data_IF_629557353569
#
_entry.id   IF_629557353569
#
_cell.length_a   1.000
_cell.length_b   1.000
_cell.length_c   1.000
_cell.angle_alpha   90.00
_cell.angle_beta   90.00
_cell.angle_gamma   90.00
#
_symmetry.space_group_name_H-M   'P 1'
#
loop_
_entity.id
_entity.type
_entity.pdbx_description
1 polymer ?
#
# COMPACT_ATOMS: atom_id res chain seq x y z
N UNK A 1 9.77 -7.64 -17.95
CA UNK A 1 8.52 -7.45 -18.58
C UNK A 1 8.05 -5.53 -18.52
N UNK A 2 7.46 -5.55 -17.52
CA UNK A 2 6.46 -4.17 -17.21
C UNK A 2 7.71 -3.14 -16.95
N UNK A 3 8.37 -3.27 -15.96
CA UNK A 3 9.38 -2.29 -15.43
C UNK A 3 10.42 -1.81 -16.93
N UNK A 4 10.72 -2.84 -17.56
CA UNK A 4 11.77 -2.50 -18.66
C UNK A 4 10.63 -1.41 -19.66
N UNK A 5 9.36 -1.59 -19.91
CA UNK A 5 8.46 -0.68 -20.64
C UNK A 5 8.21 0.35 -19.90
N UNK A 6 7.85 0.47 -18.80
CA UNK A 6 7.29 1.80 -18.12
C UNK A 6 8.65 2.54 -18.01
N UNK A 7 10.40 2.55 -17.81
CA UNK A 7 11.38 3.28 -17.92
C UNK A 7 11.56 4.19 -16.40
N UNK A 8 10.83 3.34 -15.72
CA UNK A 8 10.51 4.55 -14.26
C UNK A 8 11.85 4.05 -13.47
N UNK A 9 12.44 4.95 -13.14
CA UNK A 9 13.63 4.80 -11.88
C UNK A 9 13.27 4.57 -10.73
N UNK A 10 12.10 4.96 -10.34
CA UNK A 10 11.51 4.93 -9.38
C UNK A 10 10.91 2.76 -8.94
N UNK A 11 10.50 2.51 -10.04
CA UNK A 11 10.15 0.97 -10.57
C UNK A 11 11.37 0.60 -10.23
N UNK A 12 12.16 0.84 -10.68
CA UNK A 12 14.16 0.07 -10.80
C UNK A 12 14.55 -0.15 -9.27
N UNK A 13 14.41 1.22 -8.46
CA UNK A 13 14.82 1.17 -6.98
C UNK A 13 13.50 0.16 -6.49
N UNK A 14 12.23 0.10 -6.57
CA UNK A 14 11.43 -0.64 -5.34
C UNK A 14 12.11 -2.00 -6.03
N UNK A 15 12.33 -2.23 -7.31
CA UNK A 15 12.66 -3.89 -7.79
C UNK A 15 13.23 -4.22 -6.93
N UNK A 16 14.91 -3.59 -6.86
CA UNK A 16 15.84 -4.06 -6.17
C UNK A 16 15.61 -4.14 -5.22
N UNK A 17 15.02 -3.13 -4.01
CA UNK A 17 14.73 -3.18 -2.75
C UNK A 17 13.74 -4.37 -2.25
N UNK A 18 13.05 -4.97 -3.08
CA UNK A 18 11.90 -6.39 -2.99
C UNK A 18 12.82 -7.14 -3.09
N UNK A 19 13.34 -7.19 -4.55
CA UNK A 19 14.55 -8.53 -4.08
C UNK A 19 15.38 -8.71 -3.45
N UNK A 20 16.34 -7.77 -2.85
CA UNK A 20 16.98 -7.89 -1.59
C UNK A 20 16.50 -8.24 -0.11
N UNK A 21 15.11 -7.83 -0.65
CA UNK A 21 14.28 -8.51 1.16
C UNK A 21 13.91 -9.97 0.73
N UNK A 22 13.58 -10.15 -0.51
CA UNK A 22 13.27 -11.71 -0.73
C UNK A 22 14.71 -12.52 -0.37
N UNK A 23 15.73 -11.67 -0.61
CA UNK A 23 17.06 -12.77 -0.51
C UNK A 23 17.80 -12.61 0.74
N UNK A 24 17.14 -11.71 1.59
CA UNK A 24 17.63 -11.97 3.41
C UNK A 24 16.39 -12.97 3.82
N UNK A 25 15.00 -13.09 3.47
CA UNK A 25 14.46 -14.28 3.94
C UNK A 25 14.64 -16.02 3.27
N UNK A 26 16.03 -15.60 2.17
CA UNK A 26 15.88 -17.30 1.52
C UNK A 26 17.30 -17.52 1.98
N UNK A 27 17.27 -19.19 2.47
CA UNK A 27 18.39 -19.95 2.83
C UNK A 27 19.64 -19.49 1.48
N UNK A 28 20.65 -19.23 2.27
CA UNK A 28 21.84 -18.61 1.50
C UNK A 28 22.20 -19.42 0.17
N UNK A 29 22.29 -20.65 0.04
CA UNK A 29 22.26 -21.47 -0.77
C UNK A 29 21.64 -21.31 -2.16
N UNK A 30 20.48 -20.89 -1.80
CA UNK A 30 19.06 -20.12 -2.81
C UNK A 30 19.61 -19.06 -3.33
N UNK A 31 19.74 -18.28 -2.30
CA UNK A 31 20.55 -16.92 -3.12
C UNK A 31 21.59 -16.81 -3.97
N UNK A 32 22.61 -17.57 -4.09
CA UNK A 32 23.53 -17.71 -5.12
C UNK A 32 22.92 -18.17 -6.41
N UNK A 33 21.71 -18.93 -6.57
CA UNK A 33 20.81 -19.05 -7.87
C UNK A 33 20.14 -18.21 -8.24
N UNK A 34 19.26 -17.26 -7.08
CA UNK A 34 18.61 -16.22 -7.43
C UNK A 34 19.34 -15.22 -7.95
N UNK A 35 20.66 -14.83 -7.51
CA UNK A 35 21.46 -13.64 -7.36
C UNK A 35 22.11 -14.26 -9.15
N UNK A 36 22.96 -15.36 -9.71
CA UNK A 36 22.85 -15.49 -10.59
C UNK A 36 22.46 -15.42 -12.26
N UNK A 37 20.50 -16.08 -11.74
CA UNK A 37 20.10 -15.87 -12.39
C UNK A 37 19.18 -14.64 -12.87
N UNK A 38 19.45 -13.61 -11.80
CA UNK A 38 18.87 -12.17 -12.26
C UNK A 38 20.10 -11.12 -12.98
N UNK A 39 21.59 -11.58 -12.74
CA UNK A 39 23.02 -10.81 -13.47
C UNK A 39 22.53 -11.64 -14.74
N UNK A 40 22.16 -13.07 -15.26
CA UNK A 40 22.10 -13.59 -16.55
C UNK A 40 20.77 -12.81 -17.02
N UNK A 41 19.80 -12.59 -16.35
CA UNK A 41 18.64 -11.46 -16.99
C UNK A 41 19.12 -10.54 -16.94
N UNK A 42 19.14 -9.40 -16.08
CA UNK A 42 19.92 -8.57 -16.71
C UNK A 42 20.75 -8.11 -17.63
N UNK A 43 21.96 -9.03 -17.43
CA UNK A 43 23.02 -9.03 -18.82
C UNK A 43 22.47 -9.34 -19.97
N UNK A 44 21.36 -10.35 -19.71
CA UNK A 44 21.22 -10.84 -21.37
C UNK A 44 20.22 -9.29 -22.04
N UNK A 45 19.53 -8.58 -21.02
CA UNK A 45 18.66 -7.51 -21.28
C UNK A 45 19.48 -6.50 -22.29
N UNK A 46 20.76 -6.23 -21.35
CA UNK A 46 21.58 -5.08 -21.51
C UNK A 46 22.16 -4.63 -22.88
N UNK A 47 22.47 -6.13 -24.20
CA UNK A 47 22.94 -5.93 -25.33
C UNK A 47 21.39 -4.79 -26.16
N UNK A 48 20.59 -5.24 -25.78
CA UNK A 48 19.27 -4.54 -26.66
C UNK A 48 19.17 -2.90 -26.41
N UNK A 49 19.76 -2.59 -24.70
CA UNK A 49 19.83 -1.33 -24.54
C UNK A 49 21.05 -0.43 -24.54
N UNK A 50 22.21 -0.74 -25.48
CA UNK A 50 23.43 -0.35 -25.62
C UNK A 50 23.78 1.12 -25.73
N UNK A 51 22.34 1.68 -26.31
CA UNK A 51 22.34 3.02 -26.32
C UNK A 51 22.31 4.06 -25.32
N UNK A 52 23.37 4.60 -24.92
CA UNK A 52 23.52 5.63 -23.47
C UNK A 52 22.03 6.15 -23.32
N UNK A 53 21.58 6.56 -24.13
CA UNK A 53 20.62 7.55 -23.75
C UNK A 53 19.38 7.06 -22.74
N UNK A 54 19.34 5.29 -22.65
CA UNK A 54 18.19 4.82 -21.67
C UNK A 54 18.47 5.43 -19.90
N UNK A 55 19.77 5.43 -19.59
CA UNK A 55 20.02 6.02 -18.60
C UNK A 55 19.26 6.77 -17.85
N UNK A 56 19.82 8.23 -19.10
CA UNK A 56 18.42 9.26 -19.05
C UNK A 56 17.41 9.36 -19.16
N UNK A 57 16.82 8.41 -19.50
CA UNK A 57 15.84 8.48 -19.90
C UNK A 57 14.48 7.96 -18.60
N UNK A 58 15.79 6.73 -17.71
CA UNK A 58 15.36 6.20 -16.61
C UNK A 58 15.46 7.33 -15.45
N UNK A 59 16.69 8.04 -15.51
CA UNK A 59 16.67 8.67 -14.23
C UNK A 59 17.03 10.03 -14.82
N UNK A 60 16.01 10.60 -15.29
CA UNK A 60 16.11 12.41 -15.54
C UNK A 60 16.54 13.03 -14.64
N UNK A 61 17.63 13.91 -14.64
CA UNK A 61 17.85 14.63 -13.55
C UNK A 61 16.87 15.79 -13.15
N UNK A 62 15.99 16.26 -14.22
CA UNK A 62 15.01 16.98 -14.51
C UNK A 62 14.24 17.08 -13.78
N UNK A 63 13.76 15.51 -13.86
CA UNK A 63 12.33 14.90 -13.23
C UNK A 63 12.99 15.18 -11.29
N UNK A 64 13.78 14.99 -11.04
CA UNK A 64 14.47 14.62 -9.36
C UNK A 64 14.27 16.21 -9.15
N UNK A 65 15.11 17.05 -10.19
CA UNK A 65 14.96 18.85 -9.79
C UNK A 65 13.24 19.28 -9.25
N UNK A 66 12.56 18.42 -10.29
CA UNK A 66 11.62 18.77 -10.37
C UNK A 66 10.82 18.44 -9.10
N UNK A 67 11.20 17.47 -8.78
CA UNK A 67 9.98 16.71 -7.48
C UNK A 67 10.48 17.33 -6.01
N UNK A 68 11.97 17.89 -6.29
CA UNK A 68 12.40 18.70 -4.78
C UNK A 68 11.71 20.28 -5.09
N UNK A 69 11.79 20.82 -5.80
CA UNK A 69 10.90 21.98 -5.67
C UNK A 69 9.28 21.74 -5.44
N UNK A 70 8.66 20.83 -5.83
CA UNK A 70 7.15 20.21 -5.46
C UNK A 70 7.27 20.14 -3.93
N UNK A 71 7.96 19.48 -3.88
CA UNK A 71 8.02 18.83 -2.45
C UNK A 71 8.75 19.86 -1.18
N UNK A 72 9.69 21.31 -1.67
CA UNK A 72 9.69 22.61 -1.15
C UNK A 72 8.40 23.14 -1.08
N UNK A 73 7.43 23.20 -1.90
CA UNK A 73 6.40 24.22 -1.65
C UNK A 73 5.35 23.67 -0.83
N UNK A 74 5.22 21.97 -1.26
CA UNK A 74 4.21 21.42 -0.07
C UNK A 74 4.73 21.59 0.93
N UNK A 75 5.70 21.42 2.02
CA UNK A 75 6.52 21.72 2.66
C UNK A 75 5.93 22.86 3.19
N UNK A 76 6.32 24.30 2.60
CA UNK A 76 5.84 25.57 2.76
C UNK A 76 4.46 25.69 3.06
N UNK A 77 3.54 24.99 2.26
CA UNK A 77 2.14 25.46 2.46
C UNK A 77 1.79 24.52 3.74
N UNK A 78 2.23 23.08 4.34
CA UNK A 78 2.29 22.92 5.48
C UNK A 78 2.72 23.46 6.35
N UNK A 79 3.33 24.50 6.30
CA UNK A 79 3.65 25.64 7.59
C UNK A 79 2.42 25.85 8.20
N UNK A 80 1.38 26.25 7.76
CA UNK A 80 0.50 26.98 8.29
C UNK A 80 -0.61 26.10 8.41
N UNK A 81 -0.36 24.61 8.29
CA UNK A 81 -1.62 23.72 9.23
C UNK A 81 -0.94 22.23 9.07
N UNK A 82 -0.03 22.11 10.09
CA UNK A 82 0.52 21.12 10.32
C UNK A 82 -0.16 19.87 11.07
N UNK A 83 -0.94 20.01 11.80
CA UNK A 83 -2.29 19.29 12.40
C UNK A 83 -3.15 18.51 11.79
N UNK A 84 -3.45 19.65 10.88
CA UNK A 84 -4.79 19.30 9.91
C UNK A 84 -4.48 19.15 8.09
N UNK A 85 -2.99 19.48 8.12
CA UNK A 85 -2.58 19.41 6.90
C UNK A 85 -4.08 20.09 6.10
N UNK A 86 -3.72 20.14 4.69
CA UNK A 86 -4.41 20.97 3.72
C UNK A 86 -5.60 20.46 3.69
N UNK A 87 -6.06 19.22 3.71
CA UNK A 87 -7.41 18.67 3.32
C UNK A 87 -7.45 17.88 2.12
N UNK A 88 -8.25 16.35 1.82
CA UNK A 88 -8.13 16.17 0.74
C UNK A 88 -8.12 17.33 -0.57
N UNK A 89 -7.00 16.75 -1.29
CA UNK A 89 -7.25 17.43 -2.57
C UNK A 89 -6.53 18.73 -2.28
N UNK A 90 -6.66 19.81 -1.30
CA UNK A 90 -6.05 20.88 -0.79
C UNK A 90 -4.84 21.30 -1.13
N UNK A 91 -3.90 20.34 -1.30
CA UNK A 91 -2.83 20.63 -2.26
C UNK A 91 -2.57 21.18 -3.71
N UNK A 92 -4.06 20.86 -4.53
CA UNK A 92 -4.03 21.35 -5.57
C UNK A 92 -4.61 22.50 -5.15
N UNK A 93 -5.40 22.73 -4.46
CA UNK A 93 -6.07 24.41 -4.60
C UNK A 93 -5.24 25.04 -4.04
N UNK A 94 -4.04 25.24 -3.33
CA UNK A 94 -3.13 25.97 -2.87
C UNK A 94 -1.72 25.99 -3.13
N UNK A 95 -1.47 24.92 -3.75
CA UNK A 95 0.39 24.37 -4.19
C UNK A 95 0.30 24.60 -6.01
N UNK A 96 -1.11 24.48 -6.79
CA UNK A 96 -1.15 23.90 -8.26
C UNK A 96 -1.02 25.77 -8.97
N UNK A 97 -1.57 26.48 -7.84
CA UNK A 97 -1.29 27.93 -8.19
C UNK A 97 0.08 28.43 -8.59
N UNK A 98 1.21 27.77 -8.32
CA UNK A 98 2.54 28.00 -8.86
C UNK A 98 3.14 27.25 -9.82
N UNK A 99 1.93 27.42 -11.04
CA UNK A 99 2.40 26.73 -11.92
C UNK A 99 2.54 25.11 -12.30
N UNK A 100 2.38 24.63 -11.26
CA UNK A 100 2.93 23.06 -11.03
C UNK A 100 1.67 22.37 -11.70
N UNK A 101 2.24 21.42 -12.55
CA UNK A 101 0.74 20.55 -12.77
C UNK A 101 1.08 19.08 -12.09
N UNK A 102 0.26 18.40 -11.61
CA UNK A 102 0.62 17.05 -10.70
C UNK A 102 0.90 17.76 -9.35
N UNK A 103 0.53 16.38 -8.35
CA UNK A 103 0.92 15.92 -7.13
C UNK A 103 2.26 16.41 -6.63
N UNK A 104 2.38 16.11 -5.33
CA UNK A 104 4.00 16.23 -4.63
C UNK A 104 4.58 15.16 -5.48
N UNK A 105 4.64 14.50 -6.07
CA UNK A 105 5.35 13.00 -6.40
C UNK A 105 5.92 12.60 -5.51
N UNK A 106 5.21 12.23 -4.01
CA UNK A 106 5.77 11.21 -3.14
C UNK A 106 4.18 11.09 -1.88
N UNK A 107 4.11 10.18 -2.03
CA UNK A 107 2.69 9.54 -1.45
C UNK A 107 2.86 10.22 0.33
N UNK A 108 3.92 10.15 1.18
CA UNK A 108 4.31 10.72 2.41
C UNK A 108 4.02 11.88 2.45
N UNK A 109 4.20 12.68 1.40
CA UNK A 109 3.73 14.54 1.74
C UNK A 109 2.31 14.72 1.03
N UNK A 110 1.96 13.77 0.32
CA UNK A 110 0.37 13.43 -0.14
C UNK A 110 -0.35 13.16 1.25
N UNK A 111 -0.03 12.68 1.85
CA UNK A 111 -0.48 12.08 2.90
C UNK A 111 -0.76 13.04 4.19
N UNK A 112 0.61 13.73 3.77
CA UNK A 112 0.57 14.53 5.31
C UNK A 112 -0.05 15.82 4.92
N UNK A 113 -0.09 15.70 3.71
CA UNK A 113 -0.91 17.51 2.86
C UNK A 113 -2.70 16.98 3.43
N UNK A 114 -2.73 15.59 2.56
CA UNK A 114 -4.08 15.29 2.94
C UNK A 114 -5.16 15.47 4.28
N UNK A 115 -4.14 14.74 5.45
CA UNK A 115 -4.67 14.24 6.51
C UNK A 115 -3.93 15.26 7.89
N UNK A 116 -2.81 15.76 7.83
CA UNK A 116 -1.71 16.11 8.22
C UNK A 116 -1.13 15.39 9.26
N UNK A 117 -0.70 16.06 10.73
CA UNK A 117 -0.25 14.91 11.56
C UNK A 117 -0.93 13.88 11.62
N UNK A 118 -1.81 13.77 11.75
CA UNK A 118 -3.08 12.23 12.71
C UNK A 118 -2.98 11.33 11.35
N UNK A 119 -2.56 11.26 10.02
CA UNK A 119 -2.60 10.44 8.88
C UNK A 119 -0.89 10.09 9.18
N UNK A 120 0.13 10.99 9.19
CA UNK A 120 1.29 10.43 9.34
C UNK A 120 1.54 9.37 11.05
N UNK A 121 0.88 10.14 12.10
CA UNK A 121 0.84 8.99 12.86
C UNK A 121 0.43 7.84 13.00
N UNK A 122 -0.77 7.65 11.93
CA UNK A 122 -1.13 6.35 11.66
C UNK A 122 0.19 5.68 10.72
N UNK A 123 0.49 6.18 9.50
CA UNK A 123 0.95 5.60 8.84
C UNK A 123 2.60 4.91 9.85
N UNK A 124 2.92 5.73 10.70
CA UNK A 124 3.94 5.26 11.54
C UNK A 124 3.80 4.20 12.38
N UNK A 125 2.66 4.00 12.80
CA UNK A 125 1.65 2.81 13.60
C UNK A 125 1.86 1.85 12.68
N UNK A 126 1.51 2.20 11.70
CA UNK A 126 1.05 0.71 10.19
C UNK A 126 2.71 0.00 10.06
N UNK A 127 3.88 1.32 9.86
CA UNK A 127 4.79 0.86 9.93
C UNK A 127 5.42 -0.45 10.63
N UNK A 128 5.75 0.00 12.15
CA UNK A 128 5.83 -0.15 13.58
C UNK A 128 5.01 -1.37 13.19
N UNK A 129 4.02 -1.88 13.32
CA UNK A 129 3.23 -2.97 13.21
C UNK A 129 4.10 -4.07 12.27
N UNK A 130 4.23 -3.59 10.91
CA UNK A 130 4.60 -4.24 10.00
C UNK A 130 6.02 -4.55 10.41
N UNK A 131 6.67 -3.97 10.64
CA UNK A 131 8.37 -4.36 10.97
C UNK A 131 8.35 -5.57 12.10
N UNK A 132 7.06 -5.68 12.62
CA UNK A 132 7.25 -6.22 13.90
C UNK A 132 6.27 -7.58 13.44
N UNK A 133 5.69 -7.94 12.27
CA UNK A 133 5.78 -8.88 12.07
C UNK A 133 6.28 -9.20 10.88
N UNK A 134 7.38 -8.73 10.38
CA UNK A 134 8.60 -8.70 9.11
C UNK A 134 9.10 -9.67 9.87
N UNK A 135 9.81 -9.26 11.32
CA UNK A 135 10.74 -10.00 11.79
C UNK A 135 9.92 -11.42 12.11
N UNK A 136 8.65 -11.30 12.80
CA UNK A 136 8.17 -12.76 13.21
C UNK A 136 8.15 -13.74 11.79
N UNK A 137 8.41 -13.26 11.04
CA UNK A 137 8.51 -13.98 9.71
C UNK A 137 9.55 -14.88 9.91
N UNK A 138 10.88 -13.91 10.14
CA UNK A 138 12.19 -14.03 9.72
C UNK A 138 12.76 -15.64 10.61
N UNK A 139 11.77 -15.53 11.99
CA UNK A 139 12.07 -16.71 12.43
C UNK A 139 11.11 -18.03 12.56
N UNK A 140 9.99 -17.66 11.55
CA UNK A 140 9.12 -19.27 11.35
C UNK A 140 9.47 -20.18 10.43
N UNK A 141 8.48 -21.12 10.61
CA UNK A 141 9.32 -22.11 10.06
C UNK A 141 9.06 -22.45 8.33
N UNK A 142 10.40 -22.28 7.70
CA UNK A 142 10.98 -21.97 6.45
C UNK A 142 10.25 -23.35 5.71
N UNK A 143 9.77 -24.29 6.00
CA UNK A 143 9.46 -25.47 5.09
C UNK A 143 7.52 -25.60 5.17
N UNK A 144 7.27 -24.11 5.54
CA UNK A 144 5.77 -24.04 5.13
C UNK A 144 5.62 -23.44 3.77
N UNK A 145 4.74 -24.06 2.90
CA UNK A 145 4.26 -23.16 1.74
C UNK A 145 3.77 -22.10 2.40
N UNK A 146 3.47 -21.49 2.89
CA UNK A 146 3.11 -19.83 3.64
C UNK A 146 3.90 -19.23 3.74
N UNK A 147 5.07 -19.96 4.32
CA UNK A 147 6.35 -18.78 4.54
C UNK A 147 6.67 -17.83 3.32
N UNK A 148 6.82 -18.77 2.29
CA UNK A 148 7.11 -17.89 1.11
C UNK A 148 6.13 -17.32 0.50
N UNK A 149 4.84 -16.93 0.25
CA UNK A 149 3.46 -16.04 0.16
C UNK A 149 3.58 -14.38 1.42
N UNK A 150 3.93 -14.87 2.77
CA UNK A 150 3.81 -14.10 3.19
C UNK A 150 5.38 -12.66 3.06
N UNK A 151 6.16 -13.85 3.08
CA UNK A 151 7.76 -13.22 2.88
C UNK A 151 7.64 -12.37 1.15
N UNK A 152 7.13 -13.07 0.54
CA UNK A 152 6.47 -12.24 -0.68
C UNK A 152 5.70 -10.88 -0.72
N UNK A 153 4.76 -10.89 0.15
CA UNK A 153 3.98 -9.86 0.93
C UNK A 153 4.60 -8.76 1.27
N UNK A 154 5.60 -9.41 2.27
CA UNK A 154 6.38 -8.42 2.82
C UNK A 154 7.22 -7.40 2.30
N UNK A 155 7.81 -8.31 1.41
CA UNK A 155 8.85 -7.79 -0.04
C UNK A 155 8.03 -6.84 -1.02
N UNK A 156 7.32 -7.22 -1.08
CA UNK A 156 5.96 -5.87 -2.04
C UNK A 156 5.80 -5.32 -1.11
N UNK A 157 5.12 -5.23 0.01
CA UNK A 157 4.64 -3.66 0.93
C UNK A 157 6.25 -3.07 1.18
N UNK A 158 7.48 -3.52 1.50
CA UNK A 158 8.45 -2.52 1.67
C UNK A 158 8.67 -2.06 0.35
N UNK A 159 8.61 -2.88 -0.78
CA UNK A 159 9.72 -2.39 -2.38
C UNK A 159 8.35 -1.01 -2.41
N UNK A 160 7.21 -1.67 -2.58
CA UNK A 160 6.03 -0.39 -2.69
C UNK A 160 6.23 0.90 -2.00
N UNK A 161 6.42 0.52 -0.12
CA UNK A 161 6.75 1.83 0.22
C UNK A 161 7.71 2.85 -0.21
N UNK A 162 9.16 2.20 -0.79
CA UNK A 162 10.64 2.53 -1.32
C UNK A 162 9.62 3.16 -2.55
N UNK A 163 8.98 2.64 -3.32
CA UNK A 163 8.58 3.22 -4.47
C UNK A 163 7.78 4.50 -4.38
N UNK A 164 6.65 4.41 -3.57
CA UNK A 164 5.98 5.44 -3.13
C UNK A 164 6.35 6.85 -2.27
N UNK A 165 7.74 6.73 -2.21
CA UNK A 165 8.89 8.06 -1.47
C UNK A 165 9.19 8.75 -2.93
N UNK A 166 9.22 8.19 -4.11
CA UNK A 166 9.70 8.46 -5.19
C UNK A 166 8.74 9.08 -6.28
N UNK A 167 7.88 8.18 -6.83
CA UNK A 167 6.94 8.00 -8.09
C UNK A 167 5.56 8.53 -7.86
N UNK A 168 4.75 7.75 -6.61
CA UNK A 168 3.76 7.83 -6.06
C UNK A 168 2.53 8.16 -5.46
N UNK A 169 1.52 8.66 -6.24
CA UNK A 169 0.73 9.31 -5.58
C UNK A 169 -0.65 7.85 -4.82
N UNK A 170 -0.25 7.64 -3.75
CA UNK A 170 -1.73 6.55 -3.40
C UNK A 170 -3.07 6.94 -3.58
N UNK A 171 -3.23 8.08 -4.23
CA UNK A 171 -4.62 8.51 -4.30
C UNK A 171 -4.70 9.04 -5.85
N UNK A 172 -5.79 8.33 -6.75
CA UNK A 172 -5.54 8.77 -7.83
C UNK A 172 -6.70 10.09 -8.03
N UNK A 173 -6.24 11.48 -8.18
CA UNK A 173 -7.28 12.39 -8.52
C UNK A 173 -7.45 12.49 -10.14
N UNK A 174 -9.12 12.13 -10.40
CA UNK A 174 -9.27 12.48 -12.04
C UNK A 174 -9.84 13.81 -11.71
N UNK A 175 -9.53 14.54 -12.92
CA UNK A 175 -10.30 15.87 -13.05
C UNK A 175 -11.55 15.13 -14.16
N UNK A 176 -12.54 16.16 -14.11
CA UNK A 176 -13.60 15.66 -14.53
C UNK A 176 -14.74 16.97 -14.48
N UNK A 177 -14.09 17.44 -16.04
CA UNK A 177 -14.67 18.84 -16.13
C UNK A 177 -14.03 19.97 -15.30
N UNK A 178 -14.42 20.40 -14.18
CA UNK A 178 -14.00 21.71 -13.16
C UNK A 178 -13.94 20.90 -11.74
N UNK A 179 -14.28 20.26 -11.97
CA UNK A 179 -14.50 19.23 -10.59
C UNK A 179 -13.07 17.78 -10.45
N UNK A 180 -13.02 17.64 -9.07
CA UNK A 180 -12.19 17.06 -9.07
C UNK A 180 -12.90 15.79 -8.40
N UNK A 181 -11.94 14.72 -8.70
CA UNK A 181 -12.82 13.30 -8.17
C UNK A 181 -11.77 12.52 -7.56
N UNK A 182 -11.78 12.56 -5.84
CA UNK A 182 -10.75 11.81 -5.08
C UNK A 182 -10.96 10.16 -5.50
N UNK A 183 -9.90 9.56 -5.86
CA UNK A 183 -10.23 7.89 -5.58
C UNK A 183 -8.72 7.42 -5.07
N UNK A 184 -9.20 6.57 -3.87
CA UNK A 184 -8.37 6.20 -2.40
C UNK A 184 -8.24 4.99 -3.45
N UNK A 185 -6.70 4.65 -3.88
CA UNK A 185 -6.61 3.49 -4.11
C UNK A 185 -6.01 2.50 -2.92
N UNK A 186 -6.90 1.14 -2.84
CA UNK A 186 -7.52 0.41 -1.14
C UNK A 186 -6.21 -0.40 -1.58
N UNK A 187 -5.25 -1.06 -2.19
CA UNK A 187 -4.52 -1.59 -2.42
C UNK A 187 -3.60 -1.60 -1.27
N UNK A 188 -2.83 -0.60 -0.93
CA UNK A 188 -1.93 -0.95 0.73
C UNK A 188 -2.83 -1.71 1.69
N UNK A 189 -3.70 -1.04 1.79
CA UNK A 189 -4.77 -2.10 2.69
C UNK A 189 -4.84 -3.23 2.81
N UNK A 190 -5.58 -3.74 1.53
CA UNK A 190 -5.40 -5.10 1.32
C UNK A 190 -4.43 -5.85 1.46
N UNK A 191 -3.02 -5.68 1.22
CA UNK A 191 -1.96 -6.12 1.04
C UNK A 191 -1.32 -6.01 2.63
N UNK A 192 -1.96 -5.29 3.14
CA UNK A 192 -1.54 -5.09 4.92
C UNK A 192 -2.43 -6.17 5.37
N UNK A 193 -3.95 -6.59 4.90
CA UNK A 193 -4.62 -7.30 5.69
C UNK A 193 -4.41 -8.89 5.40
N UNK A 194 -3.66 -8.96 4.32
CA UNK A 194 -3.34 -9.78 3.50
C UNK A 194 -1.90 -10.79 4.37
N UNK A 195 -1.23 -9.69 4.96
CA UNK A 195 0.18 -9.85 5.38
C UNK A 195 -0.15 -10.49 6.73
N UNK A 196 -1.38 -9.56 7.52
CA UNK A 196 -1.89 -9.95 8.35
C UNK A 196 -2.57 -11.66 8.65
N UNK A 197 -3.30 -11.90 8.02
CA UNK A 197 -3.75 -12.72 7.72
C UNK A 197 -2.77 -13.94 7.59
N UNK A 198 -1.37 -13.59 6.51
CA UNK A 198 -1.07 -14.69 6.16
C UNK A 198 0.11 -14.74 7.20
N UNK A 199 0.58 -13.91 8.18
CA UNK A 199 1.12 -13.71 9.36
C UNK A 199 0.36 -14.46 10.56
N UNK A 200 -0.50 -14.64 10.96
CA UNK A 200 -1.34 -15.22 11.93
C UNK A 200 -1.55 -17.08 10.84
N UNK A 201 -1.80 -17.30 10.24
CA UNK A 201 -1.63 -18.58 9.63
C UNK A 201 -0.50 -18.97 9.93
N UNK A 202 0.67 -18.57 9.70
CA UNK A 202 1.85 -19.23 9.80
C UNK A 202 2.74 -19.67 10.77
N UNK A 203 1.85 -18.69 11.64
CA UNK A 203 2.20 -18.28 13.42
C UNK A 203 1.71 -20.06 14.09
N UNK A 204 0.22 -19.91 13.68
CA UNK A 204 -0.35 -21.11 13.94
C UNK A 204 0.18 -22.39 13.23
N UNK A 205 0.71 -22.67 12.17
CA UNK A 205 1.37 -23.52 11.91
C UNK A 205 2.26 -24.32 12.78
N UNK A 206 3.26 -23.49 12.86
CA UNK A 206 4.33 -23.33 13.67
C UNK A 206 4.22 -23.98 15.10
N UNK A 207 3.32 -23.52 15.72
CA UNK A 207 2.41 -23.61 17.28
C UNK A 207 2.50 -25.39 16.83
N UNK A 208 1.21 -25.58 15.78
CA UNK A 208 1.15 -26.97 15.89
C UNK A 208 2.43 -28.40 15.78
N UNK A 209 3.24 -27.72 14.76
CA UNK A 209 4.18 -28.49 14.70
C UNK A 209 5.30 -28.91 15.67
N UNK A 210 5.44 -27.54 16.79
CA UNK A 210 5.94 -27.30 17.83
C UNK A 210 5.27 -28.82 19.37
N UNK A 211 4.04 -28.72 19.31
CA UNK A 211 3.26 -29.92 20.02
C UNK A 211 3.20 -30.76 19.59
N UNK A 212 3.12 -31.48 18.18
CA UNK A 212 3.44 -32.96 17.59
C UNK A 212 5.00 -33.03 17.68
N UNK A 213 5.72 -32.38 18.14
CA UNK A 213 7.40 -32.88 18.45
C UNK A 213 7.44 -33.04 19.68
N UNK A 214 6.57 -32.74 20.64
CA UNK A 214 6.75 -33.09 22.04
C UNK A 214 7.53 -32.03 23.13
N UNK A 215 7.85 -30.79 22.22
CA UNK A 215 8.47 -29.99 22.88
C UNK A 215 7.36 -28.80 24.23
N UNK A 216 7.91 -29.74 25.92
CA UNK A 216 7.74 -29.11 26.57
C UNK A 216 7.60 -27.51 26.62
N UNK A 217 6.87 -26.98 27.02
CA UNK A 217 6.35 -25.59 28.01
C UNK A 217 7.36 -24.60 27.23
N UNK A 218 7.54 -23.88 25.83
CA UNK A 218 7.68 -23.05 25.66
C UNK A 218 7.01 -21.22 25.91
N UNK A 219 6.91 -20.72 26.73
CA UNK A 219 6.63 -19.45 27.07
C UNK A 219 5.59 -18.89 26.23
N UNK A 220 4.70 -18.59 26.98
CA UNK A 220 3.59 -17.90 26.74
C UNK A 220 3.65 -16.44 26.81
N UNK A 221 4.44 -16.00 26.83
CA UNK A 221 4.59 -14.09 27.68
C UNK A 221 4.24 -13.22 26.43
N UNK A 222 4.04 -13.29 24.92
CA UNK A 222 3.94 -12.91 24.18
C UNK A 222 2.68 -12.48 22.79
N UNK A 223 2.20 -13.74 22.97
CA UNK A 223 1.14 -13.64 21.73
C UNK A 223 -0.11 -13.45 22.38
N UNK A 224 -0.52 -13.16 23.96
CA UNK A 224 -1.55 -12.99 23.95
C UNK A 224 -2.74 -11.57 23.24
N UNK A 225 -1.73 -10.66 23.70
CA UNK A 225 -1.64 -8.94 22.93
C UNK A 225 -2.20 -8.75 21.58
N UNK A 226 -1.79 -9.84 20.67
CA UNK A 226 -2.50 -9.89 19.42
C UNK A 226 -3.90 -10.12 19.43
N UNK A 227 -4.15 -11.23 20.24
CA UNK A 227 -5.47 -11.91 20.30
C UNK A 227 -6.80 -10.81 21.03
N UNK A 228 -5.75 -9.99 22.04
CA UNK A 228 -7.52 -9.14 22.33
C UNK A 228 -7.14 -7.69 21.07
N UNK A 229 -6.66 -7.64 20.52
CA UNK A 229 -7.12 -6.40 19.67
C UNK A 229 -7.70 -6.82 18.11
N UNK A 230 -7.57 -8.16 17.77
CA UNK A 230 -8.17 -9.01 16.95
C UNK A 230 -9.35 -9.52 17.24
N UNK A 231 -9.55 -10.06 18.74
CA UNK A 231 -10.84 -10.43 19.35
C UNK A 231 -11.75 -9.31 19.92
N UNK A 232 -11.77 -8.54 19.14
CA UNK A 232 -12.95 -7.29 19.59
C UNK A 232 -14.10 -8.54 19.29
N UNK A 233 -14.56 -9.39 19.83
CA UNK A 233 -15.99 -10.32 19.32
C UNK A 233 -16.89 -9.85 17.98
N UNK A 234 -16.64 -10.40 16.94
CA UNK A 234 -17.86 -10.68 15.95
C UNK A 234 -18.02 -12.31 16.73
N UNK A 235 -18.39 -12.77 17.70
CA UNK A 235 -18.66 -13.82 18.42
C UNK A 235 -20.49 -13.85 18.11
N UNK A 236 -21.02 -14.08 16.79
CA UNK A 236 -22.24 -14.50 16.48
C UNK A 236 -22.87 -15.29 17.25
N UNK A 237 -22.85 -15.28 18.73
CA UNK A 237 -23.20 -16.69 19.69
C UNK A 237 -24.41 -16.14 20.46
N UNK A 238 -25.71 -16.04 20.38
CA UNK A 238 -26.52 -15.81 20.90
C UNK A 238 -28.10 -15.11 20.61
N UNK A 239 -28.38 -15.77 19.24
CA UNK A 239 -30.27 -16.11 19.21
C UNK A 239 -30.37 -17.55 18.44
N UNK A 240 -30.79 -18.16 19.18
CA UNK A 240 -31.72 -19.05 19.38
C UNK A 240 -32.74 -19.00 20.14
N UNK A 241 -34.29 -18.47 18.79
CA UNK A 241 -35.35 -18.81 19.10
C UNK A 241 -36.17 -17.76 19.38
N UNK A 242 -36.61 -17.39 18.25
CA UNK A 242 -38.31 -16.86 17.95
C UNK A 242 -38.42 -17.04 16.25
N UNK A 243 -38.84 -18.38 16.40
CA UNK A 243 -39.44 -18.83 15.02
C UNK A 243 -41.01 -17.54 14.37
N UNK A 244 -40.54 -16.26 13.79
CA UNK A 244 -41.33 -15.29 13.95
C UNK A 244 -42.17 -15.52 11.96
N UNK A 245 -43.10 -16.19 12.04
CA UNK A 245 -43.69 -16.26 11.02
C UNK A 245 -43.97 -14.96 10.06
N UNK A 246 -43.83 -14.93 8.75
CA UNK A 246 -43.53 -14.00 7.79
C UNK A 246 -45.41 -13.90 7.77
N UNK A 247 -45.88 -12.35 7.86
CA UNK A 247 -46.91 -11.25 7.81
C UNK A 247 -46.65 -11.17 6.30
N UNK A 248 -47.51 -11.36 5.52
CA UNK A 248 -47.63 -10.78 4.51
C UNK A 248 -48.54 -9.45 4.48
N UNK A 249 -47.99 -8.15 4.32
CA UNK A 249 -48.71 -7.22 3.65
C UNK A 249 -47.69 -5.68 3.59
N UNK A 250 -48.35 -5.66 2.56
CA UNK A 250 -48.10 -4.31 2.02
C UNK A 250 -46.87 -3.36 2.89
N UNK A 251 -45.78 -2.78 1.44
CA UNK A 251 -45.90 -0.98 1.21
C UNK A 251 -45.19 -1.02 -0.18
N UNK A 252 -45.91 -1.01 -1.01
CA UNK A 252 -45.86 -0.30 -2.42
C UNK A 252 -45.49 1.54 -1.95
N UNK A 253 -43.88 1.46 -2.25
CA UNK A 253 -43.41 3.00 -1.83
C UNK A 253 -43.37 3.16 -3.74
N UNK A 254 -44.12 3.80 -4.64
CA UNK A 254 -43.93 4.50 -6.04
C UNK A 254 -43.18 5.58 -5.84
N UNK A 255 -41.75 5.54 -6.50
CA UNK A 255 -41.27 6.57 -6.73
C UNK A 255 -41.72 7.20 -7.84
N UNK A 256 -41.65 8.04 -7.54
CA UNK A 256 -42.27 9.57 -8.92
C UNK A 256 -41.48 9.84 -9.65
N UNK A 257 -40.96 9.57 -10.51
CA UNK A 257 -40.43 10.31 -11.30
C UNK A 257 -40.58 11.72 -11.83
N UNK A 258 -39.97 12.23 -11.64
CA UNK A 258 -40.27 13.82 -12.02
C UNK A 258 -39.60 14.19 -13.12
N UNK A 259 -40.53 14.76 -14.24
CA UNK A 259 -39.62 14.49 -15.54
C UNK A 259 -38.75 16.30 -15.80
N UNK A 260 -37.64 15.74 -15.99
CA UNK A 260 -36.70 16.64 -16.29
C UNK A 260 -37.46 17.71 -17.19
N UNK A 261 -37.83 19.00 -16.42
CA UNK A 261 -38.18 20.17 -17.46
C UNK A 261 -37.23 20.75 -18.06
N UNK A 262 -37.13 20.91 -19.23
CA UNK A 262 -36.12 21.48 -20.25
C UNK A 262 -36.37 22.94 -19.78
N UNK A 263 -34.96 23.53 -19.64
CA UNK A 263 -34.80 25.24 -20.03
C UNK A 263 -33.82 25.03 -20.92
N UNK A 264 -34.35 25.95 -22.19
CA UNK A 264 -33.91 26.15 -22.98
C UNK A 264 -33.39 27.70 -22.47
N UNK A 265 -32.35 28.22 -22.63
CA UNK A 265 -31.60 29.12 -22.59
C UNK A 265 -30.51 29.76 -23.66
N UNK A 266 -31.67 30.38 -24.25
CA UNK A 266 -30.73 31.44 -25.23
C UNK A 266 -30.11 32.29 -25.03
N UNK A 267 -28.73 32.64 -25.05
CA UNK A 267 -27.93 33.74 -25.50
C UNK A 267 -27.24 33.51 -26.26
N UNK A 268 -27.47 35.47 -27.02
CA UNK A 268 -26.94 35.99 -28.41
C UNK A 268 -25.52 36.72 -27.49
#
# INVERSE_FOLDING_TARGET
>A
GILVLSASGGGWIAATAGIFIVLLYHRVKTFWGTSLASVVAVGATLPIWYNTTWIKAVFPIQSLLDRVERWQATIAALKDYPLAGLGLGGWWSKVSTFGMLGGPHNAYLQLYSDTGALGMIALVLAVIISVKLSRQILYADKDSPIYGITAGITAGLIAGGIHALIDDNMNALIQVGNDYLYYAIPLLWLWAALLVVSCQRLLRNTEKDWGRRGGGLFWSGGSSWLFCLAGANLTTEGFSGAAVTPQPWALSKKVNIIPAGSRENSFR
#
